data_IF_981265820944
#
_entry.id   IF_981265820944
#
_cell.length_a   1.000
_cell.length_b   1.000
_cell.length_c   1.000
_cell.angle_alpha   90.00
_cell.angle_beta   90.00
_cell.angle_gamma   90.00
#
_symmetry.space_group_name_H-M   'P 1'
#
loop_
_entity.id
_entity.type
_entity.pdbx_description
1 polymer ?
#
# COMPACT_ATOMS: atom_id res chain seq x y z
N UNK A 1 4.61 9.93 6.04
CA UNK A 1 3.85 8.57 6.01
C UNK A 1 4.02 7.95 6.54
N UNK A 2 5.29 7.24 6.13
CA UNK A 2 6.10 5.72 7.02
C UNK A 2 6.15 6.07 8.42
N UNK A 3 6.26 7.49 8.80
CA UNK A 3 6.72 7.90 10.43
C UNK A 3 5.34 7.42 10.95
N UNK A 4 3.49 7.07 10.42
CA UNK A 4 3.02 7.04 11.15
C UNK A 4 2.85 5.46 11.86
N UNK A 5 2.84 4.85 10.76
CA UNK A 5 3.17 3.39 10.81
C UNK A 5 4.21 3.42 11.55
N UNK A 6 5.52 3.82 11.47
CA UNK A 6 6.69 3.13 12.54
C UNK A 6 6.17 3.14 14.03
N UNK A 7 5.61 4.58 14.30
CA UNK A 7 5.03 5.51 15.53
C UNK A 7 3.61 4.24 16.09
N UNK A 8 3.36 3.44 14.99
CA UNK A 8 2.13 2.56 15.36
C UNK A 8 3.26 1.20 15.77
N UNK A 9 3.55 0.92 15.42
CA UNK A 9 4.40 -0.72 15.34
C UNK A 9 5.23 0.10 16.51
N UNK A 10 5.78 1.31 16.99
CA UNK A 10 6.29 1.26 18.46
C UNK A 10 5.96 1.07 19.68
N UNK A 11 4.39 2.04 19.53
CA UNK A 11 3.31 1.70 20.34
C UNK A 11 2.85 0.27 20.86
N UNK A 12 3.19 -0.63 19.25
CA UNK A 12 2.75 -2.40 20.38
C UNK A 12 3.80 -2.49 20.06
N UNK A 13 4.90 -2.24 21.03
CA UNK A 13 6.14 -2.64 21.05
C UNK A 13 6.80 -3.70 20.06
N UNK A 14 6.49 -3.61 19.17
CA UNK A 14 6.74 -4.59 17.57
C UNK A 14 8.75 -3.57 17.08
N UNK A 15 9.78 -4.28 17.51
CA UNK A 15 11.17 -3.98 16.90
C UNK A 15 10.80 -3.51 15.09
N UNK A 16 10.83 -1.67 15.31
CA UNK A 16 10.53 -1.47 13.73
C UNK A 16 12.15 -0.46 13.58
N UNK A 17 12.36 -0.68 12.32
CA UNK A 17 13.54 0.60 11.93
C UNK A 17 12.44 1.23 10.60
N UNK A 18 12.74 2.49 10.86
CA UNK A 18 12.63 3.42 9.27
C UNK A 18 13.60 3.45 8.39
N UNK A 19 13.53 2.77 7.16
CA UNK A 19 14.19 3.08 6.40
C UNK A 19 14.26 4.66 5.47
N UNK A 20 15.13 5.81 6.05
CA UNK A 20 15.46 6.82 6.30
C UNK A 20 15.94 7.10 4.64
N UNK A 21 16.32 6.23 3.85
CA UNK A 21 17.07 6.37 2.50
C UNK A 21 17.39 5.04 1.62
N UNK A 22 17.38 5.12 0.19
CA UNK A 22 17.36 3.81 -0.10
C UNK A 22 18.58 2.78 -0.23
N UNK A 23 19.27 3.81 0.31
CA UNK A 23 20.62 2.67 0.72
C UNK A 23 20.79 2.30 2.17
N UNK A 24 20.06 3.09 2.68
CA UNK A 24 19.47 2.71 4.16
C UNK A 24 18.68 1.32 4.10
N UNK A 25 17.94 1.22 3.37
CA UNK A 25 16.97 0.29 2.85
C UNK A 25 17.82 -1.34 2.28
N UNK A 26 18.68 -1.17 1.41
CA UNK A 26 19.56 -2.15 1.56
C UNK A 26 20.52 -2.62 2.45
N UNK A 27 20.82 -2.05 3.35
CA UNK A 27 21.49 -1.90 4.82
C UNK A 27 20.79 -2.68 5.32
N UNK A 28 19.51 -2.24 5.80
CA UNK A 28 18.41 -3.18 6.66
C UNK A 28 18.35 -4.90 6.33
N UNK A 29 17.67 -4.25 4.58
CA UNK A 29 17.73 -5.72 4.15
C UNK A 29 18.70 -6.57 3.95
N UNK A 30 19.85 -6.01 4.26
CA UNK A 30 20.78 -7.01 4.20
C UNK A 30 21.48 -7.49 5.77
N UNK A 31 20.89 -7.00 6.41
CA UNK A 31 20.73 -7.26 7.86
C UNK A 31 20.31 -8.86 8.35
N UNK A 32 20.90 -9.50 9.45
CA UNK A 32 21.06 -10.52 9.62
C UNK A 32 19.91 -10.77 10.65
N UNK A 33 18.66 -9.92 11.12
CA UNK A 33 17.91 -9.52 11.87
C UNK A 33 16.09 -9.54 11.56
N UNK A 34 15.17 -10.69 12.39
CA UNK A 34 14.16 -10.30 11.86
C UNK A 34 13.28 -8.91 12.84
N UNK A 35 13.40 -7.67 11.75
CA UNK A 35 13.14 -6.81 12.17
C UNK A 35 11.92 -6.08 11.16
N UNK A 36 11.31 -5.65 11.26
CA UNK A 36 10.31 -4.80 10.91
C UNK A 36 10.65 -4.01 10.10
N UNK A 37 10.18 -3.35 8.51
CA UNK A 37 11.09 -2.02 8.19
C UNK A 37 10.43 -1.61 7.36
N UNK A 38 10.01 -0.10 7.83
CA UNK A 38 9.36 0.61 7.18
C UNK A 38 9.43 1.53 5.99
N UNK A 39 9.21 2.18 4.99
CA UNK A 39 9.95 2.12 3.94
C UNK A 39 8.74 3.14 2.68
N UNK A 40 8.86 4.16 1.88
CA UNK A 40 7.97 4.66 0.53
C UNK A 40 8.55 4.07 -0.38
N UNK A 41 7.39 3.85 -1.02
CA UNK A 41 7.81 3.26 -2.68
C UNK A 41 8.91 3.88 -3.29
N UNK A 42 9.06 4.60 -3.41
CA UNK A 42 10.12 5.35 -4.11
C UNK A 42 11.63 5.19 -3.47
N UNK A 43 11.70 4.94 -2.46
CA UNK A 43 13.28 4.47 -1.83
C UNK A 43 13.30 2.78 -2.27
N UNK A 44 12.63 2.24 -2.84
CA UNK A 44 13.16 0.69 -3.17
C UNK A 44 13.52 1.12 -4.36
N UNK A 45 13.50 1.93 -5.50
CA UNK A 45 14.11 2.25 -7.19
C UNK A 45 16.19 1.97 -6.56
N UNK A 46 16.53 2.96 -5.66
CA UNK A 46 17.66 2.26 -5.31
C UNK A 46 17.85 1.57 -4.94
N UNK A 47 17.02 0.45 -4.39
CA UNK A 47 17.26 -0.92 -4.14
C UNK A 47 17.47 -1.82 -4.80
N UNK A 48 16.52 -1.67 -5.75
CA UNK A 48 16.69 -2.36 -7.07
C UNK A 48 17.71 -2.38 -7.78
N UNK A 49 18.32 -1.30 -8.13
CA UNK A 49 19.36 -0.48 -8.05
C UNK A 49 21.18 -0.99 -8.39
N UNK A 50 20.73 -1.53 -6.66
CA UNK A 50 22.09 -2.04 -5.92
C UNK A 50 21.99 -3.48 -5.62
N UNK A 51 20.89 -3.70 -5.41
CA UNK A 51 20.65 -5.46 -5.09
C UNK A 51 20.31 -6.28 -6.50
N UNK A 52 21.56 -6.18 -7.87
CA UNK A 52 21.27 -7.06 -8.78
C UNK A 52 21.23 -8.44 -8.60
N UNK A 53 20.82 -9.15 -7.81
CA UNK A 53 20.26 -10.50 -7.75
C UNK A 53 19.01 -10.65 -6.81
N UNK A 54 18.83 -9.81 -6.43
CA UNK A 54 17.49 -9.77 -5.37
C UNK A 54 17.84 -10.14 -3.76
N UNK A 55 17.02 -10.28 -3.09
CA UNK A 55 16.82 -10.99 -1.58
C UNK A 55 15.82 -12.38 -1.91
N UNK A 56 16.65 -13.43 -2.48
CA UNK A 56 15.88 -14.69 -2.00
C UNK A 56 15.28 -15.71 -1.36
N UNK A 57 14.68 -14.82 -0.53
CA UNK A 57 14.38 -15.00 0.92
C UNK A 57 12.86 -15.80 0.87
N UNK A 58 11.96 -16.69 1.13
CA UNK A 58 10.79 -16.64 1.03
C UNK A 58 9.92 -16.44 2.20
N UNK A 59 10.64 -16.09 3.01
CA UNK A 59 9.99 -15.26 4.84
C UNK A 59 10.37 -14.13 4.77
N UNK A 60 10.19 -13.13 3.57
CA UNK A 60 10.03 -11.78 3.15
C UNK A 60 8.80 -11.62 2.78
N UNK A 61 7.74 -11.09 3.88
CA UNK A 61 6.50 -10.75 4.12
C UNK A 61 6.61 -8.69 3.05
N UNK A 62 5.88 -8.89 2.35
CA UNK A 62 5.63 -6.61 1.90
C UNK A 62 4.49 -6.60 2.04
N UNK A 63 4.05 -5.62 3.24
CA UNK A 63 2.92 -5.17 3.31
C UNK A 63 3.03 -3.96 2.84
N UNK A 64 1.82 -3.58 1.72
CA UNK A 64 1.26 -2.44 0.85
C UNK A 64 0.08 -1.83 1.21
N UNK A 65 0.51 -0.38 1.91
CA UNK A 65 -0.66 0.10 1.94
C UNK A 65 -0.63 1.41 0.80
N UNK A 66 -2.41 1.12 0.88
CA UNK A 66 -3.06 2.07 -0.30
C UNK A 66 -3.04 1.62 -1.83
N UNK A 67 -2.58 0.32 -2.03
CA UNK A 67 -2.19 -0.41 -2.91
C UNK A 67 -2.96 -0.40 -4.52
N UNK A 68 -3.14 1.08 -4.90
CA UNK A 68 -3.47 1.06 -6.21
C UNK A 68 -3.21 1.06 -7.40
N UNK A 69 -3.57 0.49 -8.43
CA UNK A 69 -2.85 -0.32 -9.30
C UNK A 69 -2.18 0.53 -10.60
N UNK A 70 -2.27 1.86 -10.28
CA UNK A 70 -1.44 2.94 -11.30
C UNK A 70 0.18 2.77 -10.87
N UNK A 71 0.33 2.73 -9.26
CA UNK A 71 1.53 2.79 -8.31
C UNK A 71 1.75 0.95 -8.20
N UNK A 72 0.93 0.30 -8.98
CA UNK A 72 1.23 -1.24 -8.82
C UNK A 72 1.99 -1.78 -10.17
N UNK A 73 1.81 -1.08 -11.24
CA UNK A 73 2.18 -1.70 -12.59
C UNK A 73 3.72 -1.51 -12.31
N UNK A 74 4.24 -0.96 -12.41
CA UNK A 74 5.81 -0.41 -12.48
C UNK A 74 6.71 -0.95 -11.08
N UNK A 75 5.66 -0.58 -10.02
CA UNK A 75 6.88 -0.71 -8.63
C UNK A 75 6.42 -2.09 -8.22
N UNK A 76 5.42 -3.03 -8.32
CA UNK A 76 5.42 -4.30 -8.11
C UNK A 76 6.29 -4.93 -9.29
N UNK A 77 6.56 -4.86 -10.54
CA UNK A 77 7.83 -5.62 -11.18
C UNK A 77 8.74 -5.46 -10.49
N UNK A 78 8.92 -3.94 -9.89
CA UNK A 78 10.34 -3.45 -9.32
C UNK A 78 10.45 -4.31 -8.21
N UNK A 79 9.70 -4.38 -6.85
CA UNK A 79 9.48 -5.07 -5.86
C UNK A 79 9.71 -6.58 -6.15
N UNK A 80 8.85 -7.18 -7.13
CA UNK A 80 9.28 -8.71 -7.49
C UNK A 80 10.92 -8.97 -7.87
N UNK A 81 11.39 -8.04 -8.65
CA UNK A 81 12.23 -8.52 -9.08
C UNK A 81 13.47 -8.23 -7.52
N UNK A 82 13.07 -7.32 -6.69
CA UNK A 82 13.77 -7.26 -5.36
C UNK A 82 14.10 -8.38 -4.48
N UNK A 83 12.52 -8.99 -3.98
CA UNK A 83 11.93 -9.90 -3.90
C UNK A 83 10.93 -10.86 -4.55
N UNK A 84 12.03 -11.96 -5.14
CA UNK A 84 11.55 -12.89 -5.97
C UNK A 84 10.68 -14.16 -5.69
N UNK A 85 11.00 -13.91 -4.24
CA UNK A 85 10.42 -15.09 -3.53
C UNK A 85 9.40 -14.45 -2.55
N UNK A 86 9.29 -13.26 -2.06
CA UNK A 86 8.45 -12.48 -1.21
C UNK A 86 7.19 -13.07 -1.59
N UNK A 87 6.36 -12.40 -0.40
CA UNK A 87 5.04 -12.88 -0.06
C UNK A 87 4.45 -11.33 -0.24
N UNK A 88 3.59 -10.50 -1.12
CA UNK A 88 3.24 -9.79 -1.31
C UNK A 88 1.29 -9.30 -0.85
N UNK A 89 1.34 -9.02 -0.03
CA UNK A 89 -0.18 -8.58 0.57
C UNK A 89 -0.23 -7.09 0.73
N UNK A 90 -1.67 -6.60 0.09
CA UNK A 90 -1.84 -5.51 -0.80
C UNK A 90 -3.37 -4.90 0.23
N UNK A 91 -3.39 -3.51 0.81
CA UNK A 91 -4.47 -3.22 1.93
C UNK A 91 -5.26 -2.10 0.75
N UNK A 92 -6.42 -1.59 0.44
CA UNK A 92 -6.83 -0.82 -0.33
C UNK A 92 -8.14 -0.54 0.18
N UNK A 93 -8.62 0.93 -0.05
CA UNK A 93 -9.87 1.11 0.61
C UNK A 93 -10.72 1.31 -1.10
N UNK A 94 -10.35 1.13 -2.14
CA UNK A 94 -10.94 0.90 -3.61
C UNK A 94 -10.44 0.18 -4.31
N UNK A 95 -11.27 -1.22 -3.94
CA UNK A 95 -10.79 -2.50 -4.88
C UNK A 95 -10.73 -2.21 -6.29
N UNK A 96 -10.44 -2.89 -7.19
CA UNK A 96 -10.47 -2.43 -8.89
C UNK A 96 -11.80 -2.75 -9.38
N UNK A 97 -12.74 -2.10 -9.93
CA UNK A 97 -14.09 -2.30 -10.62
C UNK A 97 -14.00 -3.67 -11.25
N UNK A 98 -14.89 -4.59 -11.60
CA UNK A 98 -15.78 -5.78 -11.79
C UNK A 98 -15.12 -5.53 -13.54
N UNK A 99 -15.08 -4.79 -14.22
CA UNK A 99 -14.48 -5.11 -15.91
C UNK A 99 -12.75 -5.25 -15.65
N UNK A 100 -12.25 -5.13 -14.23
CA UNK A 100 -10.81 -5.08 -14.28
C UNK A 100 -10.30 -6.41 -13.76
N UNK A 101 -11.40 -7.39 -13.27
CA UNK A 101 -10.76 -8.69 -12.75
C UNK A 101 -10.05 -9.75 -12.91
N UNK A 102 -10.08 -9.77 -14.14
CA UNK A 102 -9.05 -10.35 -15.03
C UNK A 102 -7.43 -9.81 -14.69
N UNK A 103 -7.45 -9.41 -14.47
CA UNK A 103 -6.19 -8.88 -13.92
C UNK A 103 -5.32 -8.99 -12.77
N UNK A 104 -7.11 -9.59 -11.41
CA UNK A 104 -6.51 -9.67 -10.16
C UNK A 104 -6.23 -11.25 -10.14
N UNK A 105 -6.47 -11.87 -10.95
CA UNK A 105 -6.59 -13.59 -10.51
C UNK A 105 -4.57 -13.62 -10.75
N UNK A 106 -4.18 -12.49 -11.38
CA UNK A 106 -2.41 -13.30 -11.60
C UNK A 106 -1.78 -12.95 -10.28
N UNK A 107 -2.79 -11.85 -9.33
CA UNK A 107 -1.84 -11.30 -8.26
C UNK A 107 -2.54 -12.38 -6.87
N UNK A 108 -2.80 -13.48 -7.04
CA UNK A 108 -3.26 -14.84 -5.65
C UNK A 108 -4.89 -14.05 -5.23
N UNK A 109 -5.28 -12.94 -6.30
CA UNK A 109 -7.01 -12.70 -5.62
C UNK A 109 -7.43 -11.84 -4.37
N UNK A 110 -8.41 -11.67 -3.76
CA UNK A 110 -9.04 -10.98 -3.25
C UNK A 110 -9.09 -11.98 -1.66
N UNK A 111 -8.50 -11.97 -0.76
CA UNK A 111 -8.47 -12.53 0.36
C UNK A 111 -9.42 -12.44 1.18
N UNK A 112 -9.94 -10.97 1.64
CA UNK A 112 -11.09 -10.66 2.34
C UNK A 112 -11.55 -9.49 1.95
N UNK A 113 -12.69 -9.13 2.67
CA UNK A 113 -13.75 -7.48 2.05
C UNK A 113 -14.31 -7.06 3.21
N UNK A 114 -13.82 -5.96 3.65
CA UNK A 114 -14.53 -5.07 4.57
C UNK A 114 -15.04 -3.63 4.00
N UNK A 115 -16.38 -3.77 4.17
CA UNK A 115 -16.78 -2.87 3.45
C UNK A 115 -17.23 -1.94 4.17
N UNK A 116 -17.79 -0.48 3.49
CA UNK A 116 -18.27 0.93 4.04
C UNK A 116 -19.20 0.45 5.32
N UNK A 117 -20.39 -0.48 4.70
CA UNK A 117 -21.43 -0.90 4.80
C UNK A 117 -21.27 -1.19 6.39
N UNK A 118 -20.40 -2.48 6.55
CA UNK A 118 -19.66 -3.42 7.46
C UNK A 118 -18.84 -2.15 8.82
N UNK A 119 -18.46 -1.59 8.60
CA UNK A 119 -17.68 -0.62 8.87
C UNK A 119 -18.54 0.54 10.05
N UNK A 120 -19.63 0.63 9.14
CA UNK A 120 -20.80 1.09 9.65
C UNK A 120 -21.90 0.56 10.41
N UNK A 121 -22.06 -0.36 9.88
CA UNK A 121 -22.98 -1.27 11.12
C UNK A 121 -22.04 -1.96 12.19
N UNK A 122 -20.73 -2.08 12.40
CA UNK A 122 -19.92 -2.45 13.66
C UNK A 122 -19.63 -1.12 14.77
N UNK A 123 -19.61 0.32 13.88
CA UNK A 123 -19.32 1.32 14.64
C UNK A 123 -18.21 1.77 14.29
N UNK A 124 -17.27 1.06 13.72
CA UNK A 124 -16.09 1.66 13.58
C UNK A 124 -16.36 3.20 12.77
N UNK A 125 -16.52 3.27 12.37
CA UNK A 125 -17.14 4.68 11.25
C UNK A 125 -18.30 5.22 11.09
N UNK A 126 -18.90 6.50 11.13
CA UNK A 126 -19.41 6.97 10.83
C UNK A 126 -20.49 7.55 9.68
N UNK A 127 -21.82 7.00 9.23
CA UNK A 127 -22.53 7.37 8.10
C UNK A 127 -22.09 8.40 7.71
N UNK A 128 -22.00 8.51 6.10
CA UNK A 128 -21.54 9.80 5.43
C UNK A 128 -22.93 10.00 4.50
N UNK A 129 -23.22 11.15 5.26
CA UNK A 129 -24.86 11.94 5.15
C UNK A 129 -24.55 13.24 3.80
N UNK A 130 -24.67 12.68 2.65
CA UNK A 130 -24.36 13.74 1.40
C UNK A 130 -25.97 14.63 1.08
N UNK A 131 -25.14 16.12 1.16
CA UNK A 131 -26.38 16.84 0.73
C UNK A 131 -25.78 17.67 -0.11
N UNK A 132 -26.87 17.30 -1.33
CA UNK A 132 -26.48 18.03 -2.41
C UNK A 132 -26.50 19.71 -2.59
N UNK A 133 -25.71 20.01 -2.65
CA UNK A 133 -26.35 21.44 -2.33
C UNK A 133 -26.51 22.13 -4.14
N UNK A 134 -27.63 22.25 -4.20
CA UNK A 134 -28.25 22.43 -6.06
C UNK A 134 -27.83 24.47 -5.91
N UNK A 135 -27.05 25.01 -6.25
CA UNK A 135 -27.25 26.41 -6.28
C UNK A 135 -28.25 26.99 -8.01
N UNK A 136 -29.25 27.68 -7.17
CA UNK A 136 -30.08 27.58 -8.39
C UNK A 136 -29.35 29.18 -9.33
N UNK A 137 -28.77 28.65 -10.01
CA UNK A 137 -27.81 30.27 -11.01
C UNK A 137 -29.03 30.31 -11.79
N UNK A 138 -29.96 31.38 -11.80
CA UNK A 138 -30.65 31.77 -12.74
C UNK A 138 -29.49 32.99 -13.31
N UNK A 139 -29.41 32.61 -14.71
CA UNK A 139 -28.72 32.87 -15.61
C UNK A 139 -29.32 33.90 -16.38
N UNK A 140 -28.53 35.60 -16.16
CA UNK A 140 -29.69 36.48 -16.39
C UNK A 140 -29.38 37.06 -17.61
N UNK A 141 -30.43 36.46 -18.83
CA UNK A 141 -30.16 36.50 -20.30
C UNK A 141 -30.44 37.60 -20.48
N UNK A 142 -30.25 38.84 -20.01
CA UNK A 142 -30.41 40.24 -20.36
C UNK A 142 -29.27 40.56 -20.99
N UNK A 143 -29.22 41.04 -22.66
CA UNK A 143 -28.76 41.68 -23.54
C UNK A 143 -28.04 42.95 -23.08
#
# INVERSE_FOLDING_TARGET
>A
MDDQITETFKKCQIPVENAQTGKHLVELLSGTGDTVITTLIHKFEAAVNRAHDGFDSPDIFVLVDEGHRSQYGTFNIKMQKVFPKGCFIAFTGTPLMKKEKSTANRFGGLIDVYSITDAVEDGAVVPLLYEGRHNLIEVNENH
#
